data_IF_367217704792
#
_entry.id   IF_367217704792
#
_cell.length_a   1.000
_cell.length_b   1.000
_cell.length_c   1.000
_cell.angle_alpha   90.00
_cell.angle_beta   90.00
_cell.angle_gamma   90.00
#
_symmetry.space_group_name_H-M   'P 1'
#
loop_
_entity.id
_entity.type
_entity.pdbx_description
1 polymer ?
#
# COMPACT_ATOMS: atom_id res chain seq x y z
N UNK A 1 18.85 -14.37 -8.65
CA UNK A 1 19.02 -13.24 -7.73
C UNK A 1 19.24 -13.74 -6.41
N UNK A 2 18.12 -14.40 -5.35
CA UNK A 2 18.63 -15.15 -4.58
C UNK A 2 19.47 -16.55 -4.15
N UNK A 3 19.89 -17.17 -5.02
CA UNK A 3 21.39 -17.65 -5.53
C UNK A 3 22.75 -17.05 -6.00
N UNK A 4 22.51 -16.31 -6.25
CA UNK A 4 23.76 -15.06 -6.69
C UNK A 4 24.36 -15.00 -5.25
N UNK A 5 23.70 -14.03 -4.76
CA UNK A 5 24.06 -13.25 -3.48
C UNK A 5 24.51 -13.82 -2.33
N UNK A 6 23.82 -15.51 -2.70
CA UNK A 6 24.69 -16.39 -1.59
C UNK A 6 26.07 -16.86 -1.98
N UNK A 7 26.34 -17.06 -3.29
CA UNK A 7 27.47 -17.24 -4.17
C UNK A 7 28.58 -16.12 -3.94
N UNK A 8 28.62 -14.99 -3.98
CA UNK A 8 29.30 -13.89 -3.89
C UNK A 8 29.53 -13.96 -2.35
N UNK A 9 28.73 -14.22 -1.02
CA UNK A 9 29.38 -14.54 0.34
C UNK A 9 30.33 -15.44 0.08
N UNK A 10 30.41 -16.36 -0.75
CA UNK A 10 31.70 -17.54 -0.66
C UNK A 10 32.70 -17.24 -1.30
N UNK A 11 33.21 -16.13 -2.16
CA UNK A 11 34.16 -15.69 -3.04
C UNK A 11 34.58 -14.91 -2.35
N UNK A 12 34.38 -14.22 -0.75
CA UNK A 12 34.91 -13.23 -0.24
C UNK A 12 35.22 -11.83 -0.16
N UNK A 13 34.19 -11.59 -1.14
CA UNK A 13 34.10 -10.36 -1.73
C UNK A 13 33.75 -9.40 -0.67
N UNK A 14 34.00 -8.48 -0.65
CA UNK A 14 32.71 -7.57 0.65
C UNK A 14 32.04 -7.04 -0.04
N UNK A 15 30.56 -7.06 0.58
CA UNK A 15 29.49 -6.57 0.08
C UNK A 15 29.35 -5.19 0.84
N UNK A 16 28.86 -4.32 0.19
CA UNK A 16 28.52 -3.04 1.18
C UNK A 16 26.56 -3.31 0.75
N UNK A 17 25.74 -2.69 1.59
CA UNK A 17 24.86 -2.24 1.52
C UNK A 17 24.45 -0.91 1.32
N UNK A 18 23.82 -0.11 -0.13
CA UNK A 18 23.29 1.61 -0.41
C UNK A 18 21.95 1.01 0.02
N UNK A 19 21.28 2.17 0.68
CA UNK A 19 19.91 1.94 0.59
C UNK A 19 19.43 2.87 -0.34
N UNK A 20 18.36 2.57 -0.55
CA UNK A 20 17.73 3.71 -1.83
C UNK A 20 17.62 5.22 -0.90
N UNK A 21 17.72 5.76 -1.88
CA UNK A 21 17.36 6.92 -1.06
C UNK A 21 15.94 7.92 -1.68
N UNK A 22 15.75 8.62 -0.86
CA UNK A 22 14.34 9.55 -1.18
C UNK A 22 14.87 10.88 -1.42
N UNK A 23 14.26 11.63 -2.20
CA UNK A 23 14.54 13.04 -2.82
C UNK A 23 14.08 14.26 -1.72
N UNK A 24 14.72 14.06 -0.91
CA UNK A 24 14.20 15.61 0.41
C UNK A 24 13.97 16.47 -0.33
N UNK A 25 13.99 16.85 -1.24
CA UNK A 25 13.48 18.26 -1.85
C UNK A 25 11.38 17.91 -2.38
N UNK A 26 11.29 16.68 -1.96
CA UNK A 26 9.84 16.67 -2.88
C UNK A 26 9.27 16.02 -1.08
N UNK A 27 10.04 14.96 -0.39
CA UNK A 27 9.24 14.32 0.13
C UNK A 27 10.16 14.90 1.55
N UNK A 28 8.93 16.08 2.19
CA UNK A 28 9.60 16.95 3.22
C UNK A 28 8.26 16.21 4.59
N UNK A 29 8.63 16.38 5.72
CA UNK A 29 7.87 16.26 6.67
C UNK A 29 7.01 17.74 6.95
N UNK A 30 5.87 17.58 6.68
CA UNK A 30 4.64 18.80 6.82
C UNK A 30 3.48 18.46 7.72
N UNK A 31 3.54 19.61 8.60
CA UNK A 31 1.62 19.69 8.98
C UNK A 31 0.54 19.00 7.93
N UNK A 32 -0.53 18.42 7.80
CA UNK A 32 -1.21 18.26 7.23
C UNK A 32 -2.40 19.64 7.13
N UNK A 33 -2.53 19.96 5.97
CA UNK A 33 -2.75 21.37 5.68
C UNK A 33 -4.53 21.40 6.52
N UNK A 34 -4.93 20.38 5.72
CA UNK A 34 -6.32 20.18 6.29
C UNK A 34 -6.51 19.12 7.34
N UNK A 35 -6.96 19.41 8.70
CA UNK A 35 -7.61 18.96 9.90
C UNK A 35 -8.47 18.11 9.44
N UNK A 36 -8.60 16.93 10.05
CA UNK A 36 -9.91 16.34 9.97
C UNK A 36 -10.20 15.70 11.14
N UNK A 37 -11.29 15.20 12.12
CA UNK A 37 -11.27 14.58 13.05
C UNK A 37 -11.03 12.93 12.82
N UNK A 38 -11.79 12.37 11.07
CA UNK A 38 -11.29 11.09 10.77
C UNK A 38 -9.71 11.10 10.37
N UNK A 39 -9.17 9.52 11.10
CA UNK A 39 -8.00 9.45 10.67
C UNK A 39 -8.04 8.62 9.45
N UNK A 40 -7.06 8.64 8.75
CA UNK A 40 -6.78 8.18 7.18
C UNK A 40 -6.16 7.02 7.47
N UNK A 41 -6.01 6.23 7.10
CA UNK A 41 -5.34 5.07 6.91
C UNK A 41 -4.92 4.36 5.35
N UNK A 42 -3.98 5.26 4.86
CA UNK A 42 -3.40 4.62 3.41
C UNK A 42 -2.65 3.74 3.07
N UNK A 43 -3.25 3.03 1.66
CA UNK A 43 -2.27 2.04 1.19
C UNK A 43 -1.80 2.27 -0.46
N UNK A 44 -0.60 2.70 -0.80
CA UNK A 44 -0.05 3.39 -1.82
C UNK A 44 0.60 1.88 -2.46
N UNK A 45 0.46 1.51 -3.92
CA UNK A 45 1.08 0.52 -4.50
C UNK A 45 0.42 0.25 -5.95
N UNK A 46 0.76 -0.81 -6.97
CA UNK A 46 0.22 -0.97 -7.97
C UNK A 46 -0.62 -2.08 -7.44
N UNK A 47 -1.90 -2.43 -7.66
CA UNK A 47 -3.07 -3.23 -7.63
C UNK A 47 -2.53 -4.89 -8.17
N UNK A 48 -1.80 -5.23 -8.00
CA UNK A 48 -0.58 -6.28 -8.43
C UNK A 48 -0.49 -7.45 -6.79
N UNK A 49 -0.96 -8.48 -7.44
CA UNK A 49 -0.60 -9.99 -6.13
C UNK A 49 0.41 -9.99 -5.22
N UNK A 50 1.76 -9.51 -5.40
CA UNK A 50 2.77 -9.42 -4.81
C UNK A 50 2.30 -8.23 -3.69
N UNK A 51 1.98 -7.17 -4.14
CA UNK A 51 1.62 -5.95 -3.32
C UNK A 51 0.20 -6.53 -2.13
N UNK A 52 -0.27 -7.40 -2.05
CA UNK A 52 -0.71 -7.79 -1.35
C UNK A 52 -2.18 -7.04 -0.58
N UNK A 53 -2.61 -6.29 -1.68
CA UNK A 53 -3.97 -5.15 -1.86
C UNK A 53 -5.31 -6.11 -1.20
N UNK A 54 -5.36 -7.23 -1.15
CA UNK A 54 -6.87 -7.28 -0.87
C UNK A 54 -6.79 -7.80 0.62
N UNK A 55 -5.34 -8.26 1.59
CA UNK A 55 -5.24 -7.76 2.92
C UNK A 55 -5.80 -6.68 3.66
N UNK A 56 -5.50 -5.48 2.66
CA UNK A 56 -5.46 -3.89 3.15
C UNK A 56 -6.82 -4.29 3.22
N UNK A 57 -7.77 -4.21 2.15
CA UNK A 57 -9.56 -4.44 2.22
C UNK A 57 -10.27 -5.57 3.29
N UNK A 58 -9.18 -6.54 3.70
CA UNK A 58 -9.76 -7.44 4.41
C UNK A 58 -9.39 -6.72 6.02
N UNK A 59 -8.72 -5.87 6.13
CA UNK A 59 -8.43 -4.96 7.78
C UNK A 59 -9.16 -4.13 7.80
N UNK A 60 -9.67 -3.06 6.53
CA UNK A 60 -10.20 -1.72 6.50
C UNK A 60 -11.50 -2.64 6.50
N UNK A 61 -12.24 -3.48 6.26
CA UNK A 61 -13.44 -4.32 6.69
C UNK A 61 -13.82 -4.83 8.25
N UNK A 62 -12.58 -5.29 8.46
CA UNK A 62 -12.59 -5.70 10.38
C UNK A 62 -12.27 -4.34 10.81
N UNK A 63 -11.58 -3.50 10.34
CA UNK A 63 -11.38 -2.05 11.08
C UNK A 63 -12.82 -1.39 11.10
N UNK A 64 -13.88 -1.36 10.30
CA UNK A 64 -14.90 -0.49 9.58
C UNK A 64 -15.87 -0.90 10.73
N UNK A 65 -16.58 -2.18 11.12
CA UNK A 65 -17.07 -2.34 11.78
C UNK A 65 -16.75 -1.98 13.55
N UNK A 66 -15.77 -1.36 14.15
CA UNK A 66 -15.56 -1.07 15.44
C UNK A 66 -15.16 0.33 15.36
N UNK A 67 -14.71 0.90 14.19
CA UNK A 67 -14.32 2.18 14.37
C UNK A 67 -15.30 3.42 13.29
N UNK A 68 -15.61 3.99 13.63
CA UNK A 68 -16.40 5.09 12.68
C UNK A 68 -15.35 6.54 12.38
N UNK A 69 -14.40 6.38 13.24
CA UNK A 69 -13.30 7.47 12.87
C UNK A 69 -12.21 7.53 11.86
N UNK A 70 -12.56 6.38 10.96
CA UNK A 70 -11.32 5.92 9.99
C UNK A 70 -11.94 6.10 8.55
N UNK A 71 -11.56 6.50 7.49
CA UNK A 71 -11.18 6.53 6.65
C UNK A 71 -10.19 5.81 5.89
N UNK A 72 -10.32 5.16 4.83
CA UNK A 72 -9.70 4.17 4.09
C UNK A 72 -9.35 5.18 2.87
N UNK A 73 -8.05 4.79 2.10
CA UNK A 73 -7.38 5.71 1.48
C UNK A 73 -6.54 4.38 0.34
N UNK A 74 -6.54 3.99 -1.22
CA UNK A 74 -5.91 3.39 -1.62
C UNK A 74 -5.42 4.13 -2.67
N UNK A 75 -4.13 4.25 -2.94
CA UNK A 75 -3.59 4.68 -3.98
C UNK A 75 -2.72 4.28 -5.22
N UNK A 76 -3.54 3.99 -6.64
CA UNK A 76 -2.69 2.88 -7.11
C UNK A 76 -3.80 2.77 -7.95
N UNK A 77 -3.35 1.52 -9.20
CA UNK A 77 -4.46 0.77 -9.86
C UNK A 77 -4.76 1.42 -11.11
N UNK A 78 -4.02 2.82 -11.60
CA UNK A 78 -4.61 3.22 -13.02
C UNK A 78 -3.92 2.30 -14.09
N UNK A 79 -2.51 2.28 -13.71
CA UNK A 79 -2.03 1.01 -15.21
C UNK A 79 -2.37 -0.42 -14.34
N UNK A 80 -3.89 -0.56 -13.68
CA UNK A 80 -4.22 -2.06 -13.57
C UNK A 80 -4.86 -2.51 -14.73
N UNK A 81 -5.23 -4.04 -15.38
CA UNK A 81 -5.74 -4.55 -16.03
C UNK A 81 -7.11 -4.53 -15.56
N UNK A 82 -7.74 -4.31 -16.27
CA UNK A 82 -9.51 -4.04 -16.26
C UNK A 82 -10.04 -5.18 -15.28
N UNK A 83 -9.75 -6.44 -15.54
CA UNK A 83 -9.96 -7.41 -14.56
C UNK A 83 -9.72 -7.71 -13.14
N UNK A 84 -8.34 -6.75 -13.01
CA UNK A 84 -8.05 -6.45 -11.56
C UNK A 84 -8.90 -5.37 -10.95
N UNK A 85 -9.13 -4.15 -11.94
CA UNK A 85 -10.24 -3.44 -11.73
C UNK A 85 -11.06 -3.86 -11.08
N UNK A 86 -12.07 -4.62 -12.01
CA UNK A 86 -13.29 -5.72 -11.81
C UNK A 86 -13.68 -5.86 -10.35
N UNK A 87 -12.13 -7.18 -10.32
CA UNK A 87 -11.70 -7.75 -9.07
C UNK A 87 -11.50 -6.86 -7.97
N UNK A 88 -11.59 -5.72 -7.79
CA UNK A 88 -11.23 -5.11 -6.89
C UNK A 88 -12.61 -4.24 -6.42
N UNK A 89 -13.29 -3.79 -7.12
CA UNK A 89 -14.70 -3.16 -6.91
C UNK A 89 -15.53 -3.92 -6.44
N UNK A 90 -15.11 -5.29 -6.89
CA UNK A 90 -16.52 -6.43 -6.58
C UNK A 90 -15.79 -6.65 -4.63
N UNK A 91 -14.73 -6.96 -4.70
CA UNK A 91 -14.03 -7.08 -3.02
C UNK A 91 -14.28 -6.12 -2.29
N UNK A 92 -14.55 -4.55 -3.17
CA UNK A 92 -14.93 -3.22 -1.83
C UNK A 92 -16.54 -3.39 -1.85
N UNK A 93 -17.50 -3.88 -2.92
CA UNK A 93 -18.66 -4.09 -2.42
C UNK A 93 -19.14 -5.08 -1.72
N UNK A 94 -18.17 -6.72 -1.94
CA UNK A 94 -18.50 -7.79 -1.12
C UNK A 94 -18.00 -7.24 0.09
N UNK A 95 -17.25 -6.16 0.56
CA UNK A 95 -16.93 -6.21 1.95
C UNK A 95 -17.31 -4.65 3.12
N UNK A 96 -18.83 -4.59 2.09
CA UNK A 96 -19.46 -3.31 2.63
C UNK A 96 -18.50 -1.62 2.88
N UNK A 97 -17.56 -1.47 2.08
CA UNK A 97 -16.41 -0.48 1.64
C UNK A 97 -16.62 0.69 0.97
N UNK A 98 -17.76 0.46 0.16
CA UNK A 98 -18.33 1.80 -0.94
C UNK A 98 -18.05 2.82 0.04
N UNK A 99 -18.52 3.28 0.99
CA UNK A 99 -19.09 4.56 1.68
C UNK A 99 -17.55 5.37 2.60
N UNK A 100 -16.73 4.18 3.02
CA UNK A 100 -15.45 4.59 3.81
C UNK A 100 -14.41 3.97 2.84
N UNK A 101 -14.20 3.61 1.51
CA UNK A 101 -12.48 3.74 1.24
C UNK A 101 -13.14 4.64 -0.20
N UNK A 102 -11.74 5.21 -0.09
CA UNK A 102 -11.71 6.20 -1.38
C UNK A 102 -10.22 5.33 -2.07
N UNK A 103 -10.26 5.56 -3.49
CA UNK A 103 -9.89 4.93 -4.30
C UNK A 103 -9.29 5.56 -5.57
#
# INVERSE_FOLDING_TARGET
MYKEIRSFKKTGIPIYVVPNPINLEVFQLSEPKNKSDKKVIGWVGRLEKEKNWKSFLGIASSLSEKRNDIVFLIIGGYNADESVKKEFLAMVKRLNLIARLKW
#
